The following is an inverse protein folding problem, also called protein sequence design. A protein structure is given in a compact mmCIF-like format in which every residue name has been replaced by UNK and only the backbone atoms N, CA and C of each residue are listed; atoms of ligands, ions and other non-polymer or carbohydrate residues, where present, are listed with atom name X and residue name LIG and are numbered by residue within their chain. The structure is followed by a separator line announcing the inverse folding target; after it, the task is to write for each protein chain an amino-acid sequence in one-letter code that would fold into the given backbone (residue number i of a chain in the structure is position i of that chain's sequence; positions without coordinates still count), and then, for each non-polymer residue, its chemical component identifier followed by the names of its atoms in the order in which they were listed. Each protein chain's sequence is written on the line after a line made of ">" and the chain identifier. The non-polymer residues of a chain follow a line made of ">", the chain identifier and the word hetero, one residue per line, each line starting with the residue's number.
data_IF_151340720105
#
_entry.id   IF_151340720105
#
_cell.length_a   1.000
_cell.length_b   1.000
_cell.length_c   1.000
_cell.angle_alpha   90.00
_cell.angle_beta   90.00
_cell.angle_gamma   90.00
#
_symmetry.space_group_name_H-M   'P 1'
#
loop_
_entity.id
_entity.type
_entity.pdbx_description
1 polymer ?
#
# COMPACT_ATOMS: atom_id res chain seq x y z
N UNK A 1 10.39 -15.37 21.11
CA UNK A 1 10.32 -14.00 21.44
C UNK A 1 11.88 -13.10 21.08
N UNK A 2 12.14 -12.96 19.56
CA UNK A 2 13.37 -11.94 19.18
C UNK A 2 13.69 -11.72 17.60
N UNK A 3 12.81 -11.03 17.48
CA UNK A 3 12.95 -10.48 15.75
C UNK A 3 12.29 -9.07 15.90
N UNK A 4 12.62 -8.02 16.83
CA UNK A 4 12.28 -6.59 16.89
C UNK A 4 13.51 -5.61 16.86
N UNK A 5 14.59 -6.04 17.17
CA UNK A 5 15.62 -4.92 17.56
C UNK A 5 16.69 -4.95 16.94
N UNK A 6 16.54 -5.06 15.27
CA UNK A 6 17.56 -4.37 14.74
C UNK A 6 17.21 -3.03 13.36
N UNK A 7 16.28 -2.39 13.80
CA UNK A 7 16.14 -1.08 12.89
C UNK A 7 16.15 0.10 13.54
N UNK A 8 16.49 0.17 14.43
CA UNK A 8 16.73 1.92 14.84
C UNK A 8 17.93 2.02 16.02
N UNK A 9 19.45 2.23 15.33
CA UNK A 9 20.68 2.68 16.27
C UNK A 9 21.19 3.24 14.28
N UNK A 10 20.83 4.53 14.28
CA UNK A 10 21.79 5.48 13.42
C UNK A 10 21.85 7.06 14.01
N UNK A 11 22.27 7.90 15.03
CA UNK A 11 22.29 9.01 15.10
C UNK A 11 21.77 9.77 15.83
N UNK A 12 22.33 9.52 17.21
CA UNK A 12 22.27 10.40 18.09
C UNK A 12 23.44 10.92 18.22
N UNK A 13 23.82 12.75 17.97
CA UNK A 13 24.88 13.65 17.87
C UNK A 13 24.34 14.80 17.57
N UNK A 14 24.55 16.01 18.02
CA UNK A 14 25.09 16.48 19.53
C UNK A 14 24.77 18.22 19.32
N UNK A 15 24.28 18.55 19.92
CA UNK A 15 24.64 20.23 20.47
C UNK A 15 23.41 21.26 19.44
N UNK A 16 23.82 22.43 19.46
CA UNK A 16 23.16 23.87 18.97
C UNK A 16 24.16 24.53 17.90
N UNK A 17 24.03 24.23 16.62
CA UNK A 17 24.54 25.85 16.21
C UNK A 17 22.95 26.48 14.88
N UNK A 18 22.85 27.35 15.02
CA UNK A 18 22.28 28.05 14.36
C UNK A 18 22.85 28.83 13.16
N UNK A 19 22.72 27.45 12.11
CA UNK A 19 23.01 27.92 10.76
C UNK A 19 21.82 28.33 10.07
N UNK A 20 21.56 29.36 9.51
CA UNK A 20 20.35 29.73 9.04
C UNK A 20 20.93 28.62 7.83
N UNK A 21 19.38 27.66 7.25
CA UNK A 21 19.21 27.02 5.89
C UNK A 21 19.43 27.40 5.00
N UNK A 22 20.56 26.96 4.35
CA UNK A 22 21.08 27.30 2.77
C UNK A 22 20.16 27.21 1.33
N UNK A 23 19.84 27.76 0.96
CA UNK A 23 18.87 27.64 -0.18
C UNK A 23 19.07 26.21 -0.66
N UNK A 24 20.31 25.55 -0.77
CA UNK A 24 20.25 24.32 -1.32
C UNK A 24 19.65 23.45 -0.24
N UNK A 25 19.85 23.69 1.27
CA UNK A 25 19.06 22.75 2.47
C UNK A 25 17.29 23.11 1.96
N UNK A 26 17.08 24.06 1.84
CA UNK A 26 16.06 24.39 1.70
C UNK A 26 15.26 23.78 -0.04
N UNK A 27 16.36 23.45 -1.06
CA UNK A 27 15.83 22.64 -2.00
C UNK A 27 15.63 21.21 -2.06
N UNK A 28 17.00 20.84 -1.02
CA UNK A 28 17.07 19.43 -0.80
C UNK A 28 15.67 19.31 0.32
N UNK A 29 15.18 19.99 1.22
CA UNK A 29 13.37 19.93 1.60
C UNK A 29 12.54 20.07 0.74
N UNK A 30 12.88 20.98 0.37
CA UNK A 30 11.59 21.13 -1.52
C UNK A 30 12.66 20.51 -2.12
N UNK A 31 12.44 19.09 -2.07
CA UNK A 31 12.68 18.12 -3.21
C UNK A 31 11.16 17.73 -3.20
N UNK A 32 10.05 18.81 -3.41
CA UNK A 32 8.87 18.61 -4.22
C UNK A 32 8.81 17.31 -4.92
N UNK A 33 8.29 16.22 -4.17
CA UNK A 33 8.55 14.97 -4.92
C UNK A 33 8.35 15.14 -6.32
N UNK A 34 9.21 15.39 -7.42
CA UNK A 34 8.65 15.59 -8.77
C UNK A 34 7.89 14.85 -9.58
N UNK A 35 7.39 13.52 -9.26
CA UNK A 35 6.40 12.47 -9.37
C UNK A 35 5.38 12.89 -8.88
N UNK A 36 3.93 12.78 -9.83
CA UNK A 36 2.89 13.78 -9.59
C UNK A 36 2.35 12.17 -9.15
N UNK A 37 2.86 10.84 -9.23
CA UNK A 37 2.39 9.63 -9.18
C UNK A 37 3.22 8.91 -7.49
N UNK A 38 2.80 8.63 -6.57
CA UNK A 38 3.55 7.94 -5.69
C UNK A 38 4.10 6.30 -5.91
N UNK A 39 4.86 6.12 -5.75
CA UNK A 39 5.09 4.46 -5.97
C UNK A 39 5.12 3.85 -4.64
N UNK A 40 4.24 2.83 -4.56
CA UNK A 40 4.50 1.88 -3.35
C UNK A 40 5.31 0.71 -4.06
N UNK A 41 6.01 0.07 -2.68
CA UNK A 41 6.90 -1.30 -2.82
C UNK A 41 6.03 -2.56 -3.68
N UNK A 42 6.20 -3.00 -4.22
CA UNK A 42 5.08 -3.89 -5.31
C UNK A 42 5.12 -5.03 -3.70
N UNK A 43 4.63 -5.30 -3.29
CA UNK A 43 4.87 -6.45 -1.87
C UNK A 43 4.53 -8.06 -2.60
N UNK A 44 5.52 -8.81 -2.62
CA UNK A 44 5.47 -10.28 -3.06
C UNK A 44 4.05 -11.36 -2.06
N UNK A 45 3.45 -10.84 -1.99
CA UNK A 45 2.14 -12.26 -1.95
C UNK A 45 2.11 -12.96 -3.30
N UNK A 46 2.60 -14.16 -3.04
CA UNK A 46 2.15 -15.12 -4.26
C UNK A 46 1.09 -14.40 -4.77
N UNK A 47 0.96 -15.93 -5.93
CA UNK A 47 -0.01 -15.83 -7.22
C UNK A 47 -1.57 -15.34 -6.92
N UNK A 48 -1.66 -15.52 -5.58
CA UNK A 48 -3.04 -14.58 -5.16
C UNK A 48 -3.15 -13.44 -4.21
N UNK A 49 -2.01 -12.61 -4.29
CA UNK A 49 -1.72 -11.25 -4.30
C UNK A 49 -3.07 -10.13 -4.64
N UNK A 50 -3.17 -8.90 -3.87
CA UNK A 50 -3.91 -8.07 -4.70
C UNK A 50 -3.85 -7.66 -5.73
N UNK A 51 -2.21 -7.94 -6.04
CA UNK A 51 -1.24 -6.87 -7.02
C UNK A 51 -1.41 -7.74 -8.32
N UNK A 52 -1.64 -7.08 -9.16
CA UNK A 52 -1.69 -8.12 -10.56
C UNK A 52 -0.49 -8.72 -10.66
N UNK A 53 -0.17 -9.60 -11.61
CA UNK A 53 1.10 -10.01 -12.08
C UNK A 53 1.39 -9.96 -13.32
N UNK A 54 2.34 -9.05 -13.35
CA UNK A 54 2.55 -8.84 -14.81
C UNK A 54 3.35 -9.83 -15.86
N UNK A 55 2.91 -9.80 -17.01
CA UNK A 55 3.63 -10.43 -18.01
C UNK A 55 3.65 -9.79 -19.39
N UNK A 56 4.81 -10.25 -19.60
CA UNK A 56 5.42 -9.65 -20.99
C UNK A 56 5.79 -10.92 -22.23
N UNK A 57 4.68 -10.76 -23.05
CA UNK A 57 4.89 -11.90 -24.26
C UNK A 57 4.59 -13.53 -23.53
N UNK A 58 3.66 -13.65 -22.74
CA UNK A 58 3.98 -14.69 -21.78
C UNK A 58 4.32 -15.23 -20.71
N UNK A 59 5.59 -14.35 -20.51
CA UNK A 59 6.43 -14.22 -19.16
C UNK A 59 6.25 -13.35 -18.45
N UNK A 60 5.84 -14.19 -16.65
CA UNK A 60 5.85 -13.30 -15.64
C UNK A 60 7.06 -12.31 -15.47
N UNK A 61 7.10 -11.28 -15.15
CA UNK A 61 8.12 -10.25 -14.61
C UNK A 61 7.81 -9.63 -13.31
N UNK A 62 9.23 -9.54 -12.84
CA UNK A 62 9.28 -9.40 -10.68
C UNK A 62 8.65 -7.55 -11.37
N UNK A 63 8.13 -7.09 -10.55
CA UNK A 63 7.97 -5.66 -10.18
C UNK A 63 8.15 -5.20 -8.82
N UNK A 64 9.08 -4.45 -8.71
CA UNK A 64 9.78 -3.71 -7.62
C UNK A 64 8.98 -2.57 -7.34
N UNK A 65 7.82 -2.58 -7.78
CA UNK A 65 7.01 -1.00 -7.55
C UNK A 65 5.75 -0.34 -8.60
N UNK A 66 5.23 -0.31 -7.73
CA UNK A 66 3.82 0.08 -8.87
C UNK A 66 3.13 1.26 -8.25
N UNK A 67 2.39 2.37 -9.16
CA UNK A 67 1.41 3.61 -8.77
C UNK A 67 0.46 3.31 -10.13
N UNK A 68 -0.88 4.00 -10.49
CA UNK A 68 -1.41 4.36 -11.30
C UNK A 68 -0.77 5.02 -12.13
N UNK A 69 0.12 5.30 -12.27
CA UNK A 69 0.92 6.06 -13.64
C UNK A 69 1.81 4.81 -14.34
N UNK A 70 2.29 4.05 -13.55
CA UNK A 70 3.20 2.84 -13.86
C UNK A 70 3.69 1.79 -13.39
N UNK A 71 5.10 1.17 -13.70
CA UNK A 71 5.61 0.11 -12.36
C UNK A 71 6.57 0.36 -13.05
N UNK A 72 7.27 -0.63 -11.83
CA UNK A 72 9.05 -0.92 -12.18
C UNK A 72 9.65 -1.96 -12.13
N UNK A 73 9.96 -2.52 -13.29
CA UNK A 73 10.21 -4.12 -13.11
C UNK A 73 11.44 -3.77 -13.10
N UNK A 74 11.84 -5.36 -12.71
CA UNK A 74 13.29 -6.23 -12.52
C UNK A 74 13.05 -7.05 -13.50
N UNK A 75 14.19 -6.82 -14.67
CA UNK A 75 14.17 -7.54 -15.88
C UNK A 75 15.33 -8.44 -16.04
N UNK A 76 15.60 -9.18 -14.80
CA UNK A 76 16.76 -9.71 -14.90
C UNK A 76 17.34 -11.17 -16.23
N UNK A 77 16.36 -10.74 -17.29
CA UNK A 77 16.51 -11.89 -18.42
C UNK A 77 16.70 -11.03 -19.18
N UNK A 78 16.48 -9.55 -19.39
CA UNK A 78 16.42 -8.64 -20.29
C UNK A 78 15.98 -8.58 -21.77
N UNK A 79 14.07 -8.87 -20.74
CA UNK A 79 13.40 -9.09 -22.32
C UNK A 79 12.71 -7.79 -22.54
N UNK A 80 12.63 -7.16 -22.02
CA UNK A 80 12.15 -5.56 -22.36
C UNK A 80 12.90 -5.21 -23.24
N UNK A 81 14.43 -5.70 -23.13
CA UNK A 81 15.09 -5.27 -24.20
C UNK A 81 15.25 -3.76 -23.40
N UNK A 82 16.35 -2.29 -24.31
CA UNK A 82 17.38 -1.80 -23.65
C UNK A 82 17.00 -0.27 -23.89
N UNK A 83 15.74 -0.35 -25.03
CA UNK A 83 15.27 0.76 -25.99
C UNK A 83 13.92 1.67 -25.04
N UNK A 84 14.51 3.21 -24.60
CA UNK A 84 13.46 3.95 -24.05
C UNK A 84 13.04 4.07 -25.37
N UNK A 85 11.82 4.89 -24.94
CA UNK A 85 10.72 5.16 -25.35
C UNK A 85 9.68 4.26 -26.50
N UNK A 86 10.21 2.88 -26.23
CA UNK A 86 9.85 1.73 -27.00
C UNK A 86 7.81 1.56 -26.27
N UNK A 87 7.65 1.25 -26.94
CA UNK A 87 5.20 1.35 -27.14
C UNK A 87 5.34 -0.27 -26.72
N UNK A 88 5.54 -1.10 -26.02
CA UNK A 88 5.14 -2.19 -25.59
C UNK A 88 3.90 -2.76 -25.10
N UNK A 89 3.34 -3.81 -25.14
CA UNK A 89 2.32 -4.46 -24.67
C UNK A 89 2.59 -5.29 -23.56
N UNK A 90 1.98 -5.30 -22.16
CA UNK A 90 2.13 -6.08 -21.25
C UNK A 90 0.69 -6.51 -20.60
N UNK A 91 0.66 -7.50 -19.88
CA UNK A 91 -0.81 -8.11 -19.24
C UNK A 91 -0.46 -7.75 -17.63
N UNK A 92 -1.77 -7.48 -17.20
CA UNK A 92 -1.97 -7.21 -16.03
C UNK A 92 -2.99 -8.17 -15.26
N UNK A 93 -2.47 -9.25 -14.75
CA UNK A 93 -3.28 -10.33 -14.12
C UNK A 93 -3.51 -10.17 -12.82
N UNK A 94 -4.75 -10.23 -12.36
CA UNK A 94 -5.66 -10.41 -11.35
C UNK A 94 -6.06 -11.66 -11.30
N UNK A 95 -6.63 -12.56 -10.25
CA UNK A 95 -7.44 -13.95 -10.17
C UNK A 95 -8.52 -14.31 -11.13
N UNK A 96 -9.45 -13.37 -11.15
CA UNK A 96 -11.01 -12.93 -11.58
C UNK A 96 -10.28 -11.78 -13.13
N UNK A 97 -9.86 -11.63 -13.24
CA UNK A 97 -9.94 -10.13 -14.25
C UNK A 97 -8.55 -10.01 -14.85
N UNK A 98 -8.21 -10.02 -16.16
CA UNK A 98 -6.59 -9.62 -16.56
C UNK A 98 -7.25 -8.50 -17.44
N UNK A 99 -6.18 -7.37 -18.00
CA UNK A 99 -5.97 -6.12 -18.52
C UNK A 99 -5.02 -6.24 -19.55
N UNK A 100 -5.01 -5.72 -20.78
CA UNK A 100 -3.79 -5.73 -21.53
C UNK A 100 -3.75 -4.17 -21.47
N UNK A 101 -2.24 -3.85 -21.40
CA UNK A 101 -2.23 -2.32 -21.15
C UNK A 101 -0.82 -1.69 -22.03
N UNK A 102 -1.00 -1.02 -22.95
CA UNK A 102 -0.14 -0.51 -23.60
C UNK A 102 0.87 0.53 -22.68
N UNK A 103 2.04 0.23 -22.63
CA UNK A 103 2.93 0.88 -22.04
C UNK A 103 4.55 1.41 -22.52
N UNK A 104 4.92 2.24 -22.08
CA UNK A 104 6.13 3.21 -22.72
C UNK A 104 7.38 3.20 -21.77
N UNK A 105 8.50 2.37 -22.36
CA UNK A 105 9.50 2.46 -21.26
C UNK A 105 10.42 4.14 -21.42
N UNK A 106 10.28 4.14 -20.36
CA UNK A 106 10.55 5.96 -19.92
C UNK A 106 11.84 5.85 -19.38
N UNK A 107 12.75 4.68 -18.82
CA UNK A 107 14.04 4.70 -18.43
C UNK A 107 14.46 3.27 -17.68
N UNK A 108 15.95 2.93 -18.18
CA UNK A 108 16.31 1.92 -18.37
C UNK A 108 17.96 1.87 -17.57
N UNK A 109 18.17 1.33 -16.25
CA UNK A 109 19.45 1.41 -15.53
C UNK A 109 19.88 -0.06 -15.01
N UNK A 110 20.47 -1.24 -15.79
CA UNK A 110 21.02 -2.02 -15.61
C UNK A 110 19.81 -3.45 -15.48
N UNK A 111 19.21 -4.02 -15.06
CA UNK A 111 17.90 -4.80 -14.92
C UNK A 111 16.98 -4.13 -14.91
N UNK A 112 17.08 -3.10 -14.20
CA UNK A 112 16.10 -1.98 -13.90
C UNK A 112 14.97 -1.17 -15.40
N UNK A 113 13.67 -1.26 -15.57
CA UNK A 113 12.92 -0.66 -16.20
C UNK A 113 11.72 0.38 -15.85
N UNK A 114 11.85 1.55 -15.88
CA UNK A 114 10.99 2.23 -15.74
C UNK A 114 10.00 2.34 -16.49
N UNK A 115 8.61 2.01 -16.33
CA UNK A 115 7.78 1.66 -17.12
C UNK A 115 6.62 2.88 -17.11
N UNK A 116 5.61 3.15 -17.92
CA UNK A 116 4.61 4.36 -18.00
C UNK A 116 3.15 3.74 -18.77
N UNK A 117 2.03 4.11 -17.96
CA UNK A 117 0.96 3.03 -18.86
C UNK A 117 0.63 4.41 -19.54
N UNK A 118 -0.16 4.02 -21.51
CA UNK A 118 -0.20 5.30 -22.09
C UNK A 118 -1.54 4.76 -22.04
N UNK A 119 -2.38 3.32 -22.32
CA UNK A 119 -3.60 3.38 -22.20
C UNK A 119 -3.77 2.84 -20.59
N UNK A 120 -4.95 3.34 -20.36
CA UNK A 120 -4.97 2.67 -18.66
C UNK A 120 -6.62 2.41 -18.72
N UNK A 121 -7.16 0.94 -18.70
CA UNK A 121 -8.99 1.05 -18.42
C UNK A 121 -9.26 1.24 -16.99
N UNK A 122 -10.05 1.95 -17.16
CA UNK A 122 -11.03 2.29 -16.05
C UNK A 122 -10.81 1.34 -14.90
N UNK A 123 -11.14 0.24 -15.03
CA UNK A 123 -11.36 -0.90 -13.59
C UNK A 123 -9.84 -1.18 -13.30
N UNK A 124 -8.91 -1.45 -14.11
CA UNK A 124 -7.56 -1.65 -13.42
C UNK A 124 -7.06 -0.37 -13.02
N UNK A 125 -7.22 1.00 -13.68
CA UNK A 125 -6.94 2.07 -12.26
C UNK A 125 -7.49 2.00 -11.32
N UNK A 126 -9.11 1.81 -11.36
CA UNK A 126 -9.37 1.94 -10.02
C UNK A 126 -8.87 0.94 -9.01
N UNK A 127 -8.78 -0.16 -9.47
CA UNK A 127 -7.70 -1.26 -8.63
C UNK A 127 -6.52 -0.80 -8.09
N UNK A 128 -5.72 -0.02 -9.05
CA UNK A 128 -4.41 0.12 -9.03
C UNK A 128 -4.53 1.29 -7.61
N UNK A 129 -5.41 1.82 -8.26
CA UNK A 129 -5.59 3.43 -7.23
C UNK A 129 -6.12 2.87 -5.37
N UNK A 130 -6.75 2.07 -5.61
CA UNK A 130 -7.46 1.46 -4.56
C UNK A 130 -5.84 1.04 -3.50
N UNK A 131 -4.96 0.03 -4.14
CA UNK A 131 -3.64 -0.62 -3.53
C UNK A 131 -2.55 0.38 -3.07
N UNK A 132 -2.79 1.57 -4.15
CA UNK A 132 -1.50 3.05 -3.90
C UNK A 132 -2.27 3.91 -3.49
N UNK A 133 -3.26 4.43 -3.48
CA UNK A 133 -3.77 5.90 -2.83
C UNK A 133 -2.96 6.01 -1.28
N UNK A 134 -3.01 5.22 -0.21
CA UNK A 134 -2.39 5.27 0.72
C UNK A 134 -0.92 5.79 0.71
N UNK A 135 0.17 5.04 0.01
CA UNK A 135 1.07 5.57 -0.53
C UNK A 135 1.30 6.88 -1.14
N UNK A 136 0.21 7.57 -1.75
CA UNK A 136 0.76 8.78 -2.60
C UNK A 136 0.09 9.63 -1.37
N UNK A 137 -0.48 9.56 -0.04
CA UNK A 137 -0.74 10.74 0.93
C UNK A 137 0.43 10.47 2.12
N UNK A 138 1.43 10.80 1.99
CA UNK A 138 2.69 11.03 3.22
C UNK A 138 2.14 11.75 4.44
N UNK A 139 1.06 12.09 4.82
CA UNK A 139 0.50 12.68 5.69
C UNK A 139 0.22 11.90 6.75
N UNK A 140 1.26 11.79 7.88
CA UNK A 140 1.44 11.13 9.39
C UNK A 140 -0.35 11.18 9.87
N UNK A 141 -0.53 9.99 10.33
CA UNK A 141 -1.68 10.35 11.40
C UNK A 141 -1.77 11.11 12.30
N UNK A 142 -2.46 12.29 11.79
CA UNK A 142 -2.89 13.91 12.81
C UNK A 142 -3.34 13.02 13.99
N UNK A 143 -2.81 13.14 15.11
CA UNK A 143 -3.09 13.14 16.44
C UNK A 143 -4.15 13.96 16.65
N UNK A 144 -5.41 14.24 16.72
CA UNK A 144 -6.57 14.83 16.95
C UNK A 144 -6.29 15.27 18.47
N UNK A 145 -5.95 16.97 18.49
CA UNK A 145 -6.68 17.42 19.55
C UNK A 145 -7.45 18.39 20.26
N UNK A 146 -8.17 17.45 21.15
CA UNK A 146 -9.29 17.49 21.53
C UNK A 146 -9.25 18.46 22.78
N UNK A 147 -9.27 19.66 22.60
CA UNK A 147 -9.63 20.81 23.63
C UNK A 147 -10.32 20.94 24.44
N UNK A 148 -11.98 20.51 23.68
CA UNK A 148 -13.03 21.00 24.37
C UNK A 148 -14.01 19.32 24.62
N UNK A 149 -13.03 17.91 24.61
CA UNK A 149 -13.38 17.09 25.33
C UNK A 149 -14.66 16.21 24.19
N UNK A 150 -15.26 16.84 23.27
CA UNK A 150 -15.87 16.59 22.36
C UNK A 150 -15.78 16.46 20.94
N UNK A 151 -14.41 15.55 20.38
CA UNK A 151 -14.20 15.19 19.83
C UNK A 151 -13.55 13.51 19.35
N UNK A 152 -14.44 13.04 18.91
CA UNK A 152 -14.50 11.18 19.19
C UNK A 152 -13.66 10.82 18.76
N UNK A 153 -12.46 11.48 17.87
CA UNK A 153 -11.17 10.80 16.95
C UNK A 153 -9.99 10.69 18.08
N UNK A 154 -8.78 9.70 18.12
CA UNK A 154 -8.15 9.68 18.83
C UNK A 154 -6.66 10.44 17.85
N UNK A 155 -6.76 9.47 16.20
CA UNK A 155 -6.16 9.73 15.51
C UNK A 155 -6.80 9.88 13.84
N UNK A 156 -6.18 10.57 13.60
CA UNK A 156 -7.30 10.95 12.10
C UNK A 156 -6.34 10.35 10.70
N UNK A 157 -6.36 10.15 9.88
CA UNK A 157 -5.59 9.91 8.48
C UNK A 157 -7.22 10.37 7.15
N UNK A 158 -6.57 11.19 6.41
CA UNK A 158 -7.72 11.74 5.51
C UNK A 158 -7.01 11.54 3.97
N UNK A 159 -7.54 10.86 3.06
CA UNK A 159 -7.35 10.62 2.09
C UNK A 159 -7.43 11.65 0.90
N UNK A 160 -7.00 12.17 -0.47
CA UNK A 160 -7.34 12.99 -1.23
C UNK A 160 -8.66 13.04 -2.16
N UNK A 161 -9.48 12.02 -1.98
CA UNK A 161 -10.80 11.45 -2.55
C UNK A 161 -11.20 11.88 -1.56
N UNK A 162 -11.25 12.23 -0.28
CA UNK A 162 -12.27 11.85 0.68
C UNK A 162 -12.47 10.44 1.71
N UNK A 163 -11.58 9.60 1.18
CA UNK A 163 -10.89 8.90 2.22
C UNK A 163 -10.87 9.21 3.47
N UNK A 164 -11.35 8.26 4.06
CA UNK A 164 -10.81 8.53 5.91
C UNK A 164 -10.35 7.27 7.10
N UNK A 165 -9.62 7.13 7.77
CA UNK A 165 -9.36 6.48 8.59
C UNK A 165 -9.29 7.08 9.83
N UNK A 166 -10.49 6.97 10.90
CA UNK A 166 -10.22 7.66 12.15
C UNK A 166 -10.26 6.22 13.28
N UNK A 167 -9.65 6.52 14.42
CA UNK A 167 -9.52 5.55 15.57
C UNK A 167 -10.45 6.53 16.64
N UNK A 168 -11.06 5.84 17.03
CA UNK A 168 -12.47 6.33 18.10
C UNK A 168 -11.66 6.48 19.88
N UNK A 169 -12.00 7.57 20.33
CA UNK A 169 -11.75 7.64 21.82
C UNK A 169 -12.62 6.82 22.72
N UNK A 170 -14.17 6.92 21.99
CA UNK A 170 -14.96 6.64 23.45
C UNK A 170 -15.59 6.22 22.61
N UNK A 171 -15.95 4.97 21.81
CA UNK A 171 -17.02 4.16 20.92
C UNK A 171 -16.89 3.04 21.19
N UNK A 172 -18.26 2.18 20.87
CA UNK A 172 -17.76 0.62 20.97
C UNK A 172 -16.95 0.04 19.58
N UNK A 173 -16.79 0.94 18.25
CA UNK A 173 -15.80 1.03 17.36
C UNK A 173 -14.61 1.29 18.06
N UNK A 174 -13.49 0.68 17.22
CA UNK A 174 -12.15 0.87 17.46
C UNK A 174 -11.58 2.28 16.40
N UNK A 175 -12.46 1.71 15.33
CA UNK A 175 -11.96 2.54 13.96
C UNK A 175 -12.84 2.71 13.38
N UNK A 176 -12.94 3.37 12.09
CA UNK A 176 -14.07 3.70 11.15
C UNK A 176 -13.39 3.91 9.66
N UNK A 177 -13.26 3.63 8.59
CA UNK A 177 -12.76 3.42 7.41
C UNK A 177 -14.07 4.30 6.41
N UNK A 178 -13.61 5.47 6.05
CA UNK A 178 -14.86 6.18 4.62
C UNK A 178 -13.95 5.66 3.80
N UNK A 179 -14.80 4.79 2.95
CA UNK A 179 -13.71 4.59 1.49
C UNK A 179 -14.92 4.35 0.04
N UNK A 180 -14.74 5.75 -0.63
CA UNK A 180 -15.90 5.32 -1.67
C UNK A 180 -16.84 5.47 -1.22
N UNK A 181 -17.21 6.46 -0.48
CA UNK A 181 -18.14 6.84 0.14
C UNK A 181 -19.44 5.91 1.31
N UNK A 182 -18.02 4.78 1.21
CA UNK A 182 -19.30 3.97 2.50
C UNK A 182 -18.22 3.66 3.34
N UNK A 183 -19.20 4.10 4.83
CA UNK A 183 -18.49 3.92 5.99
C UNK A 183 -18.09 2.18 6.85
N UNK A 184 -17.49 1.90 6.63
CA UNK A 184 -16.88 0.46 7.52
C UNK A 184 -16.35 0.38 8.74
N UNK A 185 -17.11 -0.33 9.92
CA UNK A 185 -16.32 0.01 11.03
C UNK A 185 -15.91 -1.78 11.41
N UNK A 186 -14.66 -1.16 12.52
CA UNK A 186 -13.88 -2.59 12.94
C UNK A 186 -13.75 -1.82 14.12
N UNK A 187 -14.56 -3.28 15.17
CA UNK A 187 -14.70 -3.54 16.45
C UNK A 187 -14.14 -4.58 17.17
N UNK A 188 -13.47 -4.54 18.36
CA UNK A 188 -12.77 -5.91 18.96
C UNK A 188 -14.07 -6.91 19.30
N UNK A 189 -13.67 -8.01 18.99
CA UNK A 189 -14.51 -9.16 18.84
C UNK A 189 -15.86 -9.29 18.46
N UNK A 190 -15.87 -8.18 17.27
CA UNK A 190 -16.62 -8.54 16.19
C UNK A 190 -16.37 -8.16 14.80
N UNK A 191 -16.85 -9.24 13.49
CA UNK A 191 -16.20 -9.36 12.16
C UNK A 191 -16.44 -7.65 11.62
N UNK A 192 -15.44 -6.94 11.17
CA UNK A 192 -15.76 -5.76 9.65
C UNK A 192 -16.55 -5.58 9.03
N UNK A 193 -17.31 -4.43 9.42
CA UNK A 193 -18.72 -4.59 8.62
C UNK A 193 -19.18 -3.13 8.20
N UNK A 194 -19.93 -3.40 7.54
CA UNK A 194 -20.68 -2.11 6.78
C UNK A 194 -21.81 -1.54 7.98
N UNK A 195 -20.85 -0.06 7.67
CA UNK A 195 -22.27 1.04 9.00
C UNK A 195 -23.56 0.90 8.73
N UNK A 196 -23.90 0.88 7.61
CA UNK A 196 -25.44 1.24 6.85
C UNK A 196 -26.46 0.36 7.17
N UNK A 197 -25.72 -1.30 6.60
CA UNK A 197 -26.15 -2.79 6.56
C UNK A 197 -26.15 -3.70 7.62
N UNK A 198 -24.66 -3.30 8.78
CA UNK A 198 -24.37 -4.20 9.57
C UNK A 198 -23.88 -5.53 9.06
N UNK A 199 -23.81 -5.76 7.47
CA UNK A 199 -23.56 -6.49 6.94
C UNK A 199 -21.73 -6.95 7.16
N UNK A 200 -21.20 -7.86 7.21
CA UNK A 200 -19.88 -8.26 7.23
C UNK A 200 -19.38 -8.19 6.10
N UNK A 201 -18.54 -7.42 5.84
CA UNK A 201 -17.12 -7.53 4.56
C UNK A 201 -16.72 -7.99 3.91
N UNK A 202 -16.96 -8.18 3.15
CA UNK A 202 -16.29 -9.40 1.92
C UNK A 202 -14.55 -9.89 1.99
N UNK A 203 -14.74 -10.76 1.62
CA UNK A 203 -12.95 -10.95 2.11
C UNK A 203 -11.97 -10.73 1.37
N UNK A 204 -12.78 -10.23 -0.17
CA UNK A 204 -11.96 -9.40 -1.41
C UNK A 204 -11.83 -8.24 -0.48
N UNK A 205 -12.76 -7.61 -0.04
CA UNK A 205 -12.83 -6.33 0.17
C UNK A 205 -11.80 -5.99 1.69
N UNK A 206 -11.78 -6.96 2.53
CA UNK A 206 -11.25 -6.73 3.72
C UNK A 206 -9.52 -7.08 3.03
N UNK A 207 -9.67 -7.75 2.22
CA UNK A 207 -8.28 -7.75 1.90
C UNK A 207 -7.78 -6.92 0.87
N UNK A 208 -8.36 -6.25 0.21
CA UNK A 208 -7.53 -4.81 -0.29
C UNK A 208 -7.52 -3.63 0.66
N UNK A 209 -8.44 -3.89 1.67
CA UNK A 209 -8.18 -2.68 2.87
C UNK A 209 -6.93 -3.12 3.84
N UNK A 210 -6.69 -4.47 3.92
CA UNK A 210 -5.55 -4.71 4.62
C UNK A 210 -4.35 -3.71 4.04
N UNK A 211 -4.03 -4.28 2.74
CA UNK A 211 -3.32 -3.60 1.87
C UNK A 211 -3.29 -2.32 1.80
N UNK A 212 -4.06 -1.74 1.85
CA UNK A 212 -4.33 0.15 1.61
C UNK A 212 -3.64 0.31 3.06
N UNK A 213 -4.34 -0.38 4.45
CA UNK A 213 -3.76 0.51 5.52
C UNK A 213 -2.37 0.03 5.58
N UNK A 214 -1.82 -1.40 5.60
CA UNK A 214 -0.43 -1.56 5.41
C UNK A 214 0.77 -0.49 4.64
N UNK A 215 0.31 -0.11 3.51
CA UNK A 215 0.72 0.80 2.66
C UNK A 215 0.78 1.83 3.69
N UNK A 216 0.80 2.01 4.83
CA UNK A 216 0.77 3.71 5.32
C UNK A 216 2.19 4.16 5.59
N UNK A 217 2.35 5.12 5.40
CA UNK A 217 3.83 5.33 5.85
C UNK A 217 4.20 5.74 7.18
N UNK A 218 5.11 5.18 7.91
CA UNK A 218 5.25 5.57 9.63
C UNK A 218 4.00 5.02 10.19
N UNK A 219 3.43 3.36 10.25
CA UNK A 219 2.01 3.20 11.10
C UNK A 219 2.46 2.68 12.89
N UNK A 220 1.13 4.23 13.03
CA UNK A 220 1.08 4.36 14.65
C UNK A 220 0.49 2.92 15.01
N UNK A 221 1.31 2.90 16.29
CA UNK A 221 0.46 1.55 17.22
C UNK A 221 -0.93 1.52 17.15
N UNK A 222 -1.65 2.51 16.94
CA UNK A 222 -3.28 1.82 16.69
C UNK A 222 -3.57 1.60 15.10
N UNK A 223 -2.41 1.86 14.29
CA UNK A 223 -2.83 1.02 12.45
C UNK A 223 -1.86 -0.54 13.13
N UNK A 224 -1.30 -0.68 13.89
CA UNK A 224 -0.53 -1.91 13.39
C UNK A 224 -1.79 -2.52 14.58
N UNK A 225 -2.68 -2.26 14.93
CA UNK A 225 -3.47 -3.15 16.32
C UNK A 225 -5.03 -2.85 14.98
N UNK A 226 -4.91 -2.27 14.21
CA UNK A 226 -6.40 -2.71 13.35
C UNK A 226 -5.98 -3.47 12.05
N UNK A 227 -4.53 -3.56 11.88
CA UNK A 227 -4.05 -4.98 11.13
C UNK A 227 -4.26 -6.02 11.75
N UNK A 228 -3.74 -6.07 12.58
CA UNK A 228 -4.43 -7.43 13.58
C UNK A 228 -5.72 -8.30 13.83
N UNK A 229 -6.71 -6.91 13.79
CA UNK A 229 -8.26 -7.21 13.79
C UNK A 229 -8.35 -7.73 12.52
N UNK A 230 -7.85 -6.91 11.31
CA UNK A 230 -8.15 -7.55 9.83
C UNK A 230 -7.71 -8.81 9.70
N UNK A 231 -6.03 -9.06 10.04
CA UNK A 231 -5.67 -10.33 10.13
C UNK A 231 -6.78 -11.95 10.66
N UNK A 232 -7.65 -11.32 11.86
CA UNK A 232 -8.20 -12.38 12.71
C UNK A 232 -9.71 -12.37 12.08
N UNK A 233 -10.03 -11.23 11.64
CA UNK A 233 -11.15 -11.35 10.55
C UNK A 233 -11.04 -12.33 9.10
N UNK A 234 -10.15 -12.17 8.46
CA UNK A 234 -9.64 -12.83 7.07
C UNK A 234 -9.63 -13.96 7.43
N UNK A 235 -9.17 -14.57 8.78
CA UNK A 235 -8.74 -16.36 9.40
C UNK A 235 -9.74 -17.01 9.63
N UNK A 236 -10.77 -16.11 10.23
CA UNK A 236 -12.36 -16.30 10.56
C UNK A 236 -12.99 -16.86 9.17
N UNK A 237 -13.15 -16.25 8.28
CA UNK A 237 -13.77 -16.14 7.48
C UNK A 237 -13.02 -16.65 6.56
N UNK A 238 -11.76 -17.19 6.22
CA UNK A 238 -11.27 -18.07 5.00
C UNK A 238 -10.50 -19.00 6.43
N UNK A 239 -10.78 -20.30 6.52
CA UNK A 239 -9.89 -20.75 7.46
C UNK A 239 -8.88 -22.13 7.18
N UNK A 240 -8.79 -21.48 5.42
CA UNK A 240 -7.68 -22.23 4.75
C UNK A 240 -6.55 -21.48 4.42
N UNK A 241 -6.45 -20.14 5.04
CA UNK A 241 -5.35 -19.41 4.36
C UNK A 241 -3.74 -19.36 5.12
N UNK A 242 -4.28 -19.68 6.17
CA UNK A 242 -3.17 -19.79 7.72
C UNK A 242 -2.04 -21.07 7.25
N UNK A 243 -2.93 -22.35 6.88
CA UNK A 243 -1.96 -23.34 6.84
C UNK A 243 -1.18 -23.32 5.03
N UNK A 244 -1.18 -22.19 4.18
CA UNK A 244 -0.35 -21.63 3.04
C UNK A 244 0.79 -20.73 3.28
N UNK A 245 0.70 -20.22 4.29
CA UNK A 245 1.73 -19.50 4.79
C UNK A 245 2.52 -20.08 5.91
N UNK A 246 2.63 -20.93 6.61
CA UNK A 246 3.44 -21.95 7.28
C UNK A 246 4.07 -22.83 6.69
N UNK A 247 3.52 -23.50 5.66
CA UNK A 247 4.13 -24.37 5.29
C UNK A 247 5.52 -24.47 3.79
N UNK A 248 6.06 -23.22 3.57
CA UNK A 248 7.16 -22.54 2.85
C UNK A 248 8.26 -22.52 4.04
N UNK A 249 8.27 -22.45 5.22
CA UNK A 249 9.20 -22.34 5.79
C UNK A 249 10.28 -23.59 6.19
N UNK A 250 9.63 -24.57 5.75
CA UNK A 250 10.54 -25.91 6.09
C UNK A 250 10.67 -26.60 4.76
N UNK A 251 11.47 -25.64 3.67
CA UNK A 251 12.49 -26.45 2.87
C UNK A 251 13.76 -26.55 3.14
N UNK A 252 14.56 -27.22 3.71
CA UNK A 252 15.82 -27.52 4.11
C UNK A 252 16.45 -27.91 3.19
N UNK A 253 17.46 -27.50 2.50
CA UNK A 253 18.80 -28.13 2.01
C UNK A 253 18.94 -29.69 2.58
N UNK A 254 18.88 -30.67 1.60
CA UNK A 254 19.44 -31.73 1.19
C UNK A 254 19.82 -32.10 -0.39
#
# INVERSE_FOLDING_TARGET
>A
MHWLKRLFSFNQSSGPDTVEPSVHKLIGVNALNKRKNIRIKYPHFGAFGPFPRVLYMGHEMNVGNISVGGLHIIDDTEKLGSTVSDIIMIELIWGDFSAKVRVRVVGVNLHNRHIQFVDFNAQAYLRISILTKPGYIGSRFHRVRDEFGQLQALELWVGATSESLMFCKKSSSFAELVLNGQKIIFERGRCTYFAESEEPVTPKLLTDILIMIANLNEPTLLVKNLLEIIESDLSNITPNISSKISSKKTGTYG
#
